data_IF_181320593273
#
_entry.id   IF_181320593273
#
_cell.length_a   1.000
_cell.length_b   1.000
_cell.length_c   1.000
_cell.angle_alpha   90.00
_cell.angle_beta   90.00
_cell.angle_gamma   90.00
#
_symmetry.space_group_name_H-M   'P 1'
#
loop_
_entity.id
_entity.type
_entity.pdbx_description
1 polymer ?
#
# COMPACT_ATOMS: atom_id res chain seq x y z
N UNK A 1 52.18 -33.30 -35.36
CA UNK A 1 52.57 -32.02 -34.78
C UNK A 1 52.74 -30.91 -35.39
N UNK A 2 52.33 -29.86 -34.96
CA UNK A 2 51.31 -28.69 -35.52
C UNK A 2 52.53 -27.57 -35.71
N UNK A 3 52.60 -26.94 -37.18
CA UNK A 3 53.92 -26.03 -37.68
C UNK A 3 53.80 -25.03 -36.60
N UNK A 4 54.99 -24.43 -36.38
CA UNK A 4 55.21 -23.00 -35.80
C UNK A 4 54.54 -21.67 -36.35
N UNK A 5 54.30 -20.80 -35.24
CA UNK A 5 53.77 -19.47 -35.84
C UNK A 5 54.93 -18.62 -36.20
N UNK A 6 55.37 -18.07 -37.23
CA UNK A 6 55.77 -17.20 -37.01
C UNK A 6 55.39 -15.55 -37.09
N UNK A 7 56.10 -15.05 -36.28
CA UNK A 7 55.40 -13.13 -36.07
C UNK A 7 56.02 -12.33 -36.25
N UNK A 8 56.13 -12.03 -37.10
CA UNK A 8 56.38 -10.21 -37.93
C UNK A 8 55.97 -9.46 -38.25
N UNK A 9 55.61 -8.41 -37.72
CA UNK A 9 55.19 -6.86 -37.85
C UNK A 9 53.37 -6.72 -37.25
N UNK A 10 53.77 -6.24 -35.88
CA UNK A 10 52.82 -6.18 -35.19
C UNK A 10 53.31 -4.22 -35.03
N UNK A 11 52.15 -3.28 -35.60
CA UNK A 11 52.77 -2.03 -35.62
C UNK A 11 52.62 -1.57 -33.81
N UNK A 12 53.91 -0.57 -33.28
CA UNK A 12 53.66 -0.02 -32.35
C UNK A 12 52.17 0.47 -31.44
N UNK A 13 51.89 0.33 -31.05
CA UNK A 13 50.28 1.34 -30.11
C UNK A 13 50.45 2.36 -29.90
N UNK A 14 49.60 3.46 -29.92
CA UNK A 14 49.69 4.44 -29.63
C UNK A 14 50.25 4.87 -28.09
N UNK A 15 49.90 4.04 -27.28
CA UNK A 15 50.45 4.67 -26.00
C UNK A 15 51.94 4.05 -26.15
N UNK A 16 52.77 2.99 -27.14
CA UNK A 16 53.85 2.93 -27.39
C UNK A 16 54.74 4.09 -28.19
N UNK A 17 54.06 4.85 -28.97
CA UNK A 17 54.61 5.85 -29.96
C UNK A 17 54.76 7.25 -29.14
N UNK A 18 53.35 7.66 -27.76
CA UNK A 18 53.57 8.20 -27.10
C UNK A 18 54.51 8.24 -26.12
N UNK A 19 54.74 7.21 -25.67
CA UNK A 19 55.76 6.29 -24.63
C UNK A 19 57.48 7.42 -24.69
N UNK A 20 57.59 7.23 -26.32
CA UNK A 20 58.84 7.18 -27.12
C UNK A 20 59.12 8.48 -27.27
N UNK A 21 57.74 9.24 -27.85
CA UNK A 21 58.06 10.76 -27.90
C UNK A 21 58.46 11.72 -26.84
N UNK A 22 57.41 11.42 -25.44
CA UNK A 22 57.40 12.28 -24.55
C UNK A 22 58.86 11.60 -23.54
N UNK A 23 59.54 12.76 -23.72
CA UNK A 23 61.14 12.97 -23.08
C UNK A 23 60.46 12.68 -21.21
N UNK A 24 61.39 11.31 -20.86
CA UNK A 24 61.43 10.99 -19.02
C UNK A 24 60.90 11.84 -18.56
N UNK A 25 61.79 12.78 -18.29
CA UNK A 25 61.57 14.14 -17.14
C UNK A 25 60.05 14.38 -17.51
N UNK A 26 59.31 14.71 -18.80
CA UNK A 26 58.11 15.00 -18.85
C UNK A 26 57.10 14.27 -17.92
N UNK A 27 57.40 12.80 -18.12
CA UNK A 27 56.45 11.72 -17.75
C UNK A 27 56.37 11.75 -16.15
N UNK A 28 57.57 12.28 -15.28
CA UNK A 28 57.79 12.21 -14.19
C UNK A 28 57.23 13.35 -13.53
N UNK A 29 57.25 14.23 -14.07
CA UNK A 29 56.15 15.78 -13.44
C UNK A 29 54.68 15.44 -13.44
N UNK A 30 53.97 15.00 -12.25
CA UNK A 30 52.73 15.43 -12.44
C UNK A 30 52.09 16.86 -12.61
N UNK A 31 52.78 17.43 -12.80
CA UNK A 31 52.27 18.82 -12.92
C UNK A 31 51.09 18.97 -14.12
N UNK A 32 50.11 19.83 -13.80
CA UNK A 32 48.70 19.95 -14.96
C UNK A 32 49.43 20.28 -15.98
N UNK A 33 50.57 21.08 -16.11
CA UNK A 33 51.14 22.07 -17.74
C UNK A 33 51.82 20.81 -18.51
N UNK A 34 52.26 19.71 -18.04
CA UNK A 34 53.10 18.51 -18.14
C UNK A 34 51.82 17.44 -18.96
N UNK A 35 50.53 17.43 -18.27
CA UNK A 35 49.64 16.66 -18.24
C UNK A 35 49.08 17.55 -19.69
N UNK A 36 48.91 18.24 -19.27
CA UNK A 36 48.13 18.69 -20.77
C UNK A 36 48.97 19.08 -22.26
N UNK A 37 50.66 19.18 -22.05
CA UNK A 37 51.15 18.88 -23.26
C UNK A 37 51.18 16.62 -23.73
N UNK A 38 51.13 16.40 -22.72
CA UNK A 38 50.87 14.96 -22.74
C UNK A 38 50.13 14.52 -23.73
N UNK A 39 48.62 15.50 -23.22
CA UNK A 39 47.50 14.98 -23.73
C UNK A 39 47.22 15.97 -25.09
N UNK A 40 48.15 16.30 -25.39
CA UNK A 40 48.45 17.07 -26.79
C UNK A 40 48.95 16.58 -27.28
N UNK A 41 49.77 16.16 -27.28
CA UNK A 41 51.08 14.77 -27.88
C UNK A 41 49.93 13.47 -28.17
N UNK A 42 49.23 12.96 -27.03
CA UNK A 42 48.56 11.87 -27.50
C UNK A 42 47.53 12.30 -28.42
N UNK A 43 47.12 13.24 -28.57
CA UNK A 43 45.93 13.40 -29.79
C UNK A 43 46.48 14.01 -31.56
N UNK A 44 47.62 14.51 -30.93
CA UNK A 44 48.55 14.68 -32.55
C UNK A 44 48.79 13.29 -33.01
N UNK A 45 49.13 12.22 -31.82
CA UNK A 45 48.97 10.84 -32.19
C UNK A 45 48.26 9.72 -32.98
N UNK A 46 47.20 10.06 -32.07
CA UNK A 46 45.99 9.65 -32.39
C UNK A 46 44.92 9.93 -34.06
N UNK A 47 45.38 11.47 -33.91
CA UNK A 47 45.36 12.09 -35.70
C UNK A 47 45.98 11.83 -36.52
N UNK A 48 47.52 10.56 -36.27
CA UNK A 48 48.18 11.09 -37.31
C UNK A 48 47.95 9.20 -38.08
N UNK A 49 46.45 8.82 -38.71
CA UNK A 49 46.22 7.97 -39.22
C UNK A 49 46.45 8.27 -40.90
N UNK A 50 46.61 7.06 -41.71
CA UNK A 50 46.91 7.49 -43.25
C UNK A 50 46.19 7.46 -44.09
N UNK A 51 46.07 8.87 -44.90
CA UNK A 51 44.51 9.05 -45.32
C UNK A 51 43.49 8.23 -45.89
N UNK A 52 44.22 7.50 -46.40
CA UNK A 52 42.89 6.09 -46.69
C UNK A 52 41.99 5.29 -45.34
N UNK A 53 43.03 5.32 -44.03
CA UNK A 53 41.99 5.30 -42.98
C UNK A 53 41.09 6.18 -42.41
N UNK A 54 41.70 7.26 -42.67
CA UNK A 54 40.73 8.86 -42.16
C UNK A 54 39.05 8.39 -43.42
N UNK A 55 39.76 8.34 -44.93
CA UNK A 55 38.71 8.04 -45.37
C UNK A 55 37.79 6.83 -45.31
N UNK A 56 37.98 6.18 -45.29
CA UNK A 56 37.47 4.55 -44.39
C UNK A 56 36.19 5.00 -43.76
N UNK A 57 36.65 5.82 -42.09
CA UNK A 57 36.31 6.12 -41.22
C UNK A 57 35.16 7.19 -41.57
N UNK A 58 35.96 8.16 -42.38
CA UNK A 58 34.68 9.34 -42.97
C UNK A 58 33.42 8.54 -43.36
N UNK A 59 33.95 7.52 -44.21
CA UNK A 59 32.77 7.22 -45.13
C UNK A 59 31.68 6.53 -44.01
N UNK A 60 31.98 5.48 -43.27
CA UNK A 60 31.84 4.68 -42.11
C UNK A 60 30.93 5.71 -41.16
N UNK A 61 31.45 6.98 -40.96
CA UNK A 61 30.64 7.82 -40.35
C UNK A 61 29.38 8.03 -41.31
N UNK A 62 29.13 8.73 -42.39
CA UNK A 62 28.75 9.25 -43.09
C UNK A 62 27.76 8.15 -43.31
N UNK A 63 27.82 6.54 -43.60
CA UNK A 63 26.94 5.64 -43.85
C UNK A 63 25.75 5.34 -42.84
N UNK A 64 26.42 5.24 -41.37
CA UNK A 64 26.09 5.25 -40.30
C UNK A 64 25.49 6.97 -39.71
N UNK A 65 25.14 8.07 -40.25
CA UNK A 65 24.45 9.17 -40.24
C UNK A 65 23.07 8.94 -40.82
N UNK A 66 23.61 8.73 -42.33
CA UNK A 66 22.21 8.74 -43.31
C UNK A 66 21.53 7.16 -42.91
N UNK A 67 22.20 6.20 -42.22
CA UNK A 67 21.24 5.69 -41.83
C UNK A 67 20.45 6.04 -40.69
N UNK A 68 20.75 6.80 -39.61
CA UNK A 68 20.27 7.06 -38.75
C UNK A 68 19.35 8.18 -39.19
N UNK A 69 19.67 9.35 -40.18
CA UNK A 69 18.67 9.90 -40.21
C UNK A 69 17.58 9.14 -41.68
N UNK A 70 17.51 7.67 -42.01
CA UNK A 70 16.59 7.27 -42.47
C UNK A 70 15.83 6.62 -41.69
N UNK A 71 16.41 5.83 -40.49
CA UNK A 71 15.60 5.36 -39.16
C UNK A 71 14.93 6.90 -38.91
N UNK A 72 15.01 7.65 -38.80
CA UNK A 72 14.33 8.77 -38.29
C UNK A 72 13.20 9.31 -38.99
N UNK A 73 13.57 9.53 -40.10
CA UNK A 73 12.56 9.78 -41.50
C UNK A 73 11.42 8.72 -41.24
N UNK A 74 12.14 7.85 -41.12
CA UNK A 74 10.80 6.42 -41.27
C UNK A 74 10.41 6.47 -39.83
N UNK A 75 10.24 6.82 -38.58
CA UNK A 75 9.83 7.21 -37.47
C UNK A 75 9.17 7.86 -38.00
N UNK A 76 9.59 9.25 -38.17
CA UNK A 76 8.93 10.35 -38.60
C UNK A 76 7.65 10.22 -39.28
N UNK A 77 8.06 9.70 -40.51
CA UNK A 77 6.36 9.01 -41.57
C UNK A 77 5.55 8.20 -40.69
N UNK A 78 5.76 7.32 -40.01
CA UNK A 78 5.39 6.16 -39.60
C UNK A 78 4.46 6.83 -38.29
N UNK A 79 5.08 8.20 -37.59
CA UNK A 79 4.20 9.02 -36.29
C UNK A 79 2.86 9.51 -37.31
N UNK A 80 3.65 9.86 -38.79
CA UNK A 80 2.50 10.93 -39.01
C UNK A 80 1.29 9.85 -39.84
N UNK A 81 1.56 8.74 -40.46
CA UNK A 81 0.52 7.76 -41.05
C UNK A 81 -0.40 6.59 -39.66
N UNK A 82 0.14 7.38 -38.39
CA UNK A 82 -0.80 6.63 -37.68
C UNK A 82 -2.19 7.07 -37.66
N UNK A 83 -2.79 5.92 -37.80
CA UNK A 83 -4.03 5.19 -38.27
C UNK A 83 -4.80 6.04 -37.17
N UNK A 84 -6.26 7.20 -38.03
CA UNK A 84 -6.71 7.90 -36.84
C UNK A 84 -7.64 6.45 -36.17
N UNK A 85 -7.49 6.69 -35.31
CA UNK A 85 -7.99 5.79 -33.96
C UNK A 85 -9.81 6.68 -34.15
N UNK A 86 -10.78 5.62 -34.44
CA UNK A 86 -12.08 6.26 -34.39
C UNK A 86 -12.72 5.60 -33.00
N UNK A 87 -13.09 6.93 -31.94
CA UNK A 87 -13.89 6.75 -30.99
C UNK A 87 -14.92 5.78 -30.82
N UNK A 88 -14.56 4.61 -30.11
CA UNK A 88 -15.70 3.74 -30.27
C UNK A 88 -16.57 4.15 -29.06
N UNK A 89 -18.01 4.51 -28.50
CA UNK A 89 -18.45 4.45 -27.71
C UNK A 89 -19.47 3.18 -27.39
N UNK A 90 -19.24 3.17 -25.82
CA UNK A 90 -20.53 1.46 -25.60
C UNK A 90 -21.98 1.93 -25.62
N UNK A 91 -22.32 0.77 -25.99
CA UNK A 91 -24.01 1.17 -26.63
C UNK A 91 -24.77 1.63 -24.98
N UNK A 92 -25.16 3.11 -25.48
CA UNK A 92 -25.70 3.07 -23.71
C UNK A 92 -25.42 4.65 -23.09
N UNK A 93 -24.28 5.02 -23.94
CA UNK A 93 -23.35 6.38 -23.64
C UNK A 93 -23.49 7.54 -24.16
N UNK A 94 -23.87 8.73 -23.83
CA UNK A 94 -24.23 9.44 -24.73
C UNK A 94 -23.10 9.94 -25.37
N UNK A 95 -22.83 10.17 -27.07
CA UNK A 95 -21.73 10.96 -27.56
C UNK A 95 -21.02 11.65 -26.98
N UNK A 96 -22.05 12.99 -26.56
CA UNK A 96 -21.36 14.34 -26.13
C UNK A 96 -21.06 14.04 -24.78
N UNK A 97 -21.03 13.01 -23.71
CA UNK A 97 -20.49 12.94 -22.47
C UNK A 97 -19.31 12.68 -22.53
N UNK A 98 -18.57 12.19 -24.01
CA UNK A 98 -17.35 11.71 -24.13
C UNK A 98 -16.53 13.03 -24.78
N UNK A 99 -15.30 13.08 -24.37
CA UNK A 99 -14.51 14.58 -24.60
C UNK A 99 -14.17 13.93 -26.33
N UNK A 100 -13.65 14.45 -27.60
CA UNK A 100 -13.45 14.48 -28.77
C UNK A 100 -12.20 14.54 -28.92
N UNK A 101 -11.72 13.37 -29.13
CA UNK A 101 -10.10 13.09 -29.45
C UNK A 101 -9.17 13.99 -30.31
N UNK A 102 -10.16 14.37 -31.50
CA UNK A 102 -9.69 15.23 -32.32
C UNK A 102 -9.50 16.82 -31.75
N UNK A 103 -10.69 16.71 -31.32
CA UNK A 103 -10.62 18.36 -30.21
C UNK A 103 -9.30 18.41 -29.14
N UNK A 104 -8.88 17.47 -28.45
CA UNK A 104 -8.20 17.32 -27.79
C UNK A 104 -6.86 17.32 -28.56
N UNK A 105 -6.77 16.89 -29.79
CA UNK A 105 -5.57 16.66 -30.12
C UNK A 105 -5.38 18.33 -31.06
N UNK A 106 -6.46 19.15 -30.83
CA UNK A 106 -6.55 20.57 -31.79
C UNK A 106 -6.71 20.82 -33.40
N UNK A 107 -7.71 19.45 -34.13
CA UNK A 107 -7.89 19.40 -35.00
C UNK A 107 -9.04 18.71 -35.41
N UNK A 108 -10.53 19.66 -34.65
CA UNK A 108 -11.52 19.20 -34.99
C UNK A 108 -12.02 20.05 -35.93
N UNK A 109 -12.49 19.96 -36.69
CA UNK A 109 -12.94 20.08 -37.69
C UNK A 109 -14.62 20.67 -37.91
N UNK A 110 -15.06 19.84 -36.71
CA UNK A 110 -16.17 19.64 -35.95
C UNK A 110 -17.30 20.56 -35.72
N UNK A 111 -15.83 21.68 -34.98
CA UNK A 111 -16.58 22.86 -33.83
C UNK A 111 -17.77 22.07 -32.97
N UNK A 112 -18.50 23.12 -32.62
CA UNK A 112 -20.07 22.88 -31.74
C UNK A 112 -21.18 21.54 -32.79
N UNK A 113 -20.54 21.11 -34.04
CA UNK A 113 -21.87 20.43 -33.97
C UNK A 113 -20.90 18.68 -34.03
N UNK A 114 -19.74 18.88 -33.39
CA UNK A 114 -19.07 17.54 -33.38
C UNK A 114 -19.83 16.45 -32.16
N UNK A 115 -19.90 15.08 -32.48
CA UNK A 115 -20.98 14.32 -31.96
C UNK A 115 -20.27 14.28 -30.27
N UNK A 116 -18.79 14.66 -30.39
CA UNK A 116 -18.14 14.31 -28.74
C UNK A 116 -17.89 15.59 -28.21
N UNK A 117 -17.86 15.95 -27.02
CA UNK A 117 -17.44 16.86 -26.70
C UNK A 117 -16.10 17.62 -26.65
N UNK A 118 -16.70 19.28 -26.38
CA UNK A 118 -15.00 19.91 -26.43
C UNK A 118 -15.01 20.88 -25.01
N UNK A 119 -15.39 19.92 -24.44
CA UNK A 119 -15.09 20.33 -22.68
C UNK A 119 -14.15 19.78 -21.87
N UNK A 120 -13.12 20.51 -21.99
CA UNK A 120 -11.57 19.79 -21.53
C UNK A 120 -11.99 19.25 -20.17
N UNK A 121 -13.27 19.71 -19.25
CA UNK A 121 -13.23 19.42 -18.09
C UNK A 121 -13.68 17.67 -17.77
N UNK A 122 -14.02 17.42 -18.30
CA UNK A 122 -14.60 15.78 -18.93
C UNK A 122 -13.72 14.86 -18.66
N UNK A 123 -11.92 15.24 -19.08
CA UNK A 123 -11.18 14.55 -19.13
C UNK A 123 -10.46 14.85 -17.35
N UNK A 124 -11.06 15.47 -16.65
CA UNK A 124 -10.49 15.88 -15.42
C UNK A 124 -11.26 14.64 -14.10
N UNK A 125 -12.29 14.18 -14.89
CA UNK A 125 -12.92 13.15 -13.81
C UNK A 125 -12.89 12.16 -14.17
N UNK A 126 -11.79 11.61 -15.23
CA UNK A 126 -11.23 10.30 -15.24
C UNK A 126 -10.00 10.02 -14.67
N UNK A 127 -8.87 11.14 -14.15
CA UNK A 127 -8.14 10.38 -13.34
C UNK A 127 -7.76 9.54 -12.16
N UNK A 128 -7.62 8.57 -12.46
CA UNK A 128 -7.99 7.72 -11.22
C UNK A 128 -7.17 8.33 -9.91
N UNK A 129 -7.76 8.46 -8.82
CA UNK A 129 -7.48 8.50 -7.86
C UNK A 129 -6.50 7.59 -7.21
N UNK A 130 -5.01 8.68 -6.74
CA UNK A 130 -3.86 7.90 -6.31
C UNK A 130 -4.47 7.21 -4.99
N UNK A 131 -4.43 5.42 -5.04
CA UNK A 131 -4.99 5.14 -3.59
C UNK A 131 -4.15 5.35 -2.39
N UNK A 132 -2.79 5.85 -2.17
CA UNK A 132 -2.10 6.07 -1.28
C UNK A 132 -1.88 7.61 -1.00
N UNK A 133 -2.54 8.23 -1.61
CA UNK A 133 -2.88 9.91 -1.00
C UNK A 133 -4.38 10.12 -0.81
N UNK A 134 -4.50 10.22 0.52
CA UNK A 134 -5.51 10.73 0.82
C UNK A 134 -5.91 11.74 0.30
N UNK A 135 -6.96 12.18 -0.40
CA UNK A 135 -7.51 13.90 -0.90
C UNK A 135 -8.06 14.79 0.01
N UNK A 136 -7.98 14.57 0.69
CA UNK A 136 -8.62 15.52 1.72
C UNK A 136 -7.41 16.27 2.31
N UNK A 137 -6.34 15.63 2.40
CA UNK A 137 -5.46 16.79 2.72
C UNK A 137 -4.49 17.43 2.41
N UNK A 138 -4.91 17.33 0.36
CA UNK A 138 -4.23 18.50 -0.75
C UNK A 138 -5.21 19.15 -1.05
N UNK A 139 -6.51 18.69 -0.91
CA UNK A 139 -7.85 19.98 -1.92
C UNK A 139 -8.30 20.84 -1.23
N UNK A 140 -7.75 20.54 0.17
CA UNK A 140 -8.78 21.59 1.27
C UNK A 140 -7.55 22.56 1.77
N UNK A 141 -6.39 22.33 1.82
CA UNK A 141 -5.07 22.84 1.69
C UNK A 141 -4.64 24.07 0.85
N UNK A 142 -4.72 23.55 -0.63
CA UNK A 142 -4.35 24.69 -1.82
C UNK A 142 -5.20 25.65 -2.21
N UNK A 143 -6.47 25.24 -1.85
CA UNK A 143 -7.74 26.41 -2.37
C UNK A 143 -8.01 27.19 -0.70
N UNK A 144 -7.54 26.92 0.31
CA UNK A 144 -7.62 27.83 1.50
C UNK A 144 -6.70 28.89 1.47
N UNK A 145 -5.20 28.99 0.79
CA UNK A 145 -4.35 29.59 0.91
C UNK A 145 -3.54 30.12 0.01
N UNK A 146 -4.96 30.30 -1.08
CA UNK A 146 -4.62 31.15 -2.07
C UNK A 146 -5.55 32.51 -2.19
N UNK A 147 -6.78 32.43 -1.15
CA UNK A 147 -7.42 34.00 -1.31
C UNK A 147 -7.70 34.19 0.25
N UNK A 148 -6.88 33.78 1.19
CA UNK A 148 -7.03 35.45 2.34
C UNK A 148 -5.35 35.32 2.83
N UNK A 149 -5.05 36.57 2.51
CA UNK A 149 -4.14 37.57 2.96
C UNK A 149 -4.64 38.05 3.77
N UNK A 150 -3.20 38.16 5.10
CA UNK A 150 -4.12 38.26 6.62
C UNK A 150 -4.69 39.39 7.02
N UNK A 151 -4.67 40.90 5.78
CA UNK A 151 -5.04 41.91 6.11
C UNK A 151 -6.38 42.27 6.34
N UNK A 152 -7.53 41.45 6.29
CA UNK A 152 -8.62 41.69 6.58
C UNK A 152 -9.26 40.87 7.56
N UNK A 153 -8.91 40.50 8.70
CA UNK A 153 -9.28 40.09 9.37
C UNK A 153 -9.26 40.98 11.12
N UNK A 154 -11.05 40.61 11.31
CA UNK A 154 -11.23 41.33 13.02
C UNK A 154 -10.73 40.82 13.71
N UNK A 155 -10.87 41.25 15.00
CA UNK A 155 -10.27 40.63 16.28
C UNK A 155 -10.93 39.05 16.84
N UNK A 156 -12.20 39.38 16.62
CA UNK A 156 -13.15 38.32 16.91
C UNK A 156 -12.55 37.05 15.86
N UNK A 157 -12.25 37.33 14.48
CA UNK A 157 -11.72 36.12 13.70
C UNK A 157 -10.20 35.56 14.30
N UNK A 158 -9.46 36.37 14.68
CA UNK A 158 -8.21 36.58 15.15
C UNK A 158 -8.25 35.52 16.61
N UNK A 159 -9.46 35.74 17.54
CA UNK A 159 -9.23 35.22 18.34
C UNK A 159 -9.78 33.57 18.57
N UNK A 160 -10.49 33.69 17.12
CA UNK A 160 -11.27 32.43 16.86
C UNK A 160 -10.20 31.10 16.01
N UNK A 161 -9.44 32.32 15.59
CA UNK A 161 -8.21 31.43 15.10
C UNK A 161 -6.95 30.88 16.09
N UNK A 162 -6.98 31.83 16.85
CA UNK A 162 -6.35 31.40 18.06
C UNK A 162 -6.56 30.39 18.94
N UNK A 163 -7.98 30.66 18.98
CA UNK A 163 -8.95 29.25 20.05
C UNK A 163 -8.63 28.34 18.97
N UNK A 164 -8.77 28.03 17.66
CA UNK A 164 -8.79 26.73 16.53
C UNK A 164 -7.36 26.50 16.35
N UNK A 165 -6.27 27.15 16.29
CA UNK A 165 -5.08 27.12 16.34
C UNK A 165 -4.63 25.62 17.92
N UNK A 166 -5.23 26.00 18.60
CA UNK A 166 -5.12 25.37 20.06
C UNK A 166 -6.50 24.14 20.64
N UNK A 167 -7.25 24.19 18.96
CA UNK A 167 -8.37 23.54 19.12
C UNK A 167 -8.53 22.40 18.81
N UNK A 168 -9.01 21.05 19.77
CA UNK A 168 -9.21 20.06 19.35
C UNK A 168 -8.65 19.55 17.85
N UNK A 169 -7.41 18.82 18.34
CA UNK A 169 -7.01 18.23 16.44
C UNK A 169 -8.21 17.22 16.21
N UNK A 170 -8.82 17.36 14.88
CA UNK A 170 -9.71 16.50 14.32
C UNK A 170 -9.39 15.16 14.72
N UNK A 171 -9.81 14.22 15.31
CA UNK A 171 -9.47 12.81 15.41
C UNK A 171 -9.32 11.82 14.30
N UNK A 172 -8.78 12.16 13.21
CA UNK A 172 -7.78 11.22 12.47
C UNK A 172 -6.82 10.08 12.69
N UNK A 173 -7.60 9.22 13.39
CA UNK A 173 -6.66 8.18 13.84
C UNK A 173 -6.16 7.28 12.82
N UNK A 174 -4.59 6.75 12.35
CA UNK A 174 -3.99 6.34 12.00
C UNK A 174 -3.96 5.05 11.28
N UNK A 175 -5.73 4.27 12.00
CA UNK A 175 -6.41 3.17 11.30
C UNK A 175 -7.00 3.57 10.06
N UNK A 176 -6.68 2.53 8.91
CA UNK A 176 -7.39 2.47 8.10
C UNK A 176 -8.77 1.89 7.85
N UNK A 177 -10.00 2.87 7.25
CA UNK A 177 -11.35 2.39 7.51
C UNK A 177 -11.19 1.34 7.05
N UNK A 178 -12.38 0.34 7.73
CA UNK A 178 -12.90 -1.12 7.57
C UNK A 178 -13.48 -0.91 5.97
N UNK A 179 -14.18 -0.17 5.82
CA UNK A 179 -14.98 -0.19 4.70
C UNK A 179 -14.18 0.59 3.50
N UNK A 180 -13.31 1.02 3.36
CA UNK A 180 -12.50 1.68 2.53
C UNK A 180 -11.32 0.47 2.14
N UNK A 181 -10.81 -0.72 2.68
CA UNK A 181 -10.50 -2.12 2.77
C UNK A 181 -11.20 -2.73 1.71
N UNK A 182 -12.47 -2.67 2.74
CA UNK A 182 -13.88 -3.57 1.66
C UNK A 182 -14.02 -2.69 0.01
N UNK A 183 -14.22 -1.55 -0.11
CA UNK A 183 -14.09 -0.93 -1.29
C UNK A 183 -13.29 -1.22 -2.07
N UNK A 184 -12.08 -0.99 -1.57
CA UNK A 184 -10.58 -1.02 -2.40
C UNK A 184 -10.74 -2.57 -2.75
N UNK A 185 -10.82 -3.69 -1.91
CA UNK A 185 -11.12 -5.12 -2.28
C UNK A 185 -11.87 -5.44 -3.42
N UNK A 186 -13.04 -4.89 -3.53
CA UNK A 186 -14.19 -5.20 -4.12
C UNK A 186 -14.49 -4.20 -5.60
N UNK A 187 -13.02 -3.48 -5.65
CA UNK A 187 -12.95 -2.60 -6.60
C UNK A 187 -14.17 -1.62 -6.75
N UNK A 188 -14.46 -1.24 -5.61
CA UNK A 188 -15.76 -0.43 -5.78
C UNK A 188 -15.24 0.95 -5.55
N UNK A 189 -13.99 0.89 -5.23
CA UNK A 189 -12.95 2.09 -4.51
C UNK A 189 -13.01 2.97 -5.82
N UNK A 190 -13.42 4.61 -6.09
CA UNK A 190 -13.75 5.36 -7.33
C UNK A 190 -14.27 6.66 -7.18
N UNK A 191 -14.20 7.06 -8.01
CA UNK A 191 -14.74 8.73 -8.42
C UNK A 191 -15.68 9.06 -7.56
N UNK A 192 -16.86 8.14 -7.00
CA UNK A 192 -18.15 8.42 -6.49
C UNK A 192 -18.26 7.63 -5.12
N UNK A 193 -17.16 6.95 -5.01
CA UNK A 193 -17.26 5.92 -3.45
C UNK A 193 -16.99 7.00 -2.09
N UNK A 194 -17.86 7.18 -1.30
CA UNK A 194 -18.51 7.09 -0.39
C UNK A 194 -18.17 6.53 1.04
N UNK A 195 -17.31 6.60 2.14
CA UNK A 195 -17.18 6.05 3.25
C UNK A 195 -19.04 6.16 4.05
N UNK A 196 -19.44 4.76 4.50
CA UNK A 196 -20.71 4.24 5.19
C UNK A 196 -20.28 5.56 6.67
N UNK A 197 -19.43 4.83 7.24
CA UNK A 197 -18.86 6.10 8.09
C UNK A 197 -18.59 7.50 8.83
N UNK A 198 -19.44 8.15 7.86
CA UNK A 198 -19.51 9.35 7.72
C UNK A 198 -19.13 10.08 6.60
N UNK A 199 -19.10 9.73 5.22
CA UNK A 199 -18.58 9.97 3.94
C UNK A 199 -16.84 11.17 4.36
N UNK A 200 -16.79 11.85 3.75
CA UNK A 200 -15.31 12.67 4.17
C UNK A 200 -15.23 13.45 5.26
N UNK A 201 -15.75 12.52 6.24
CA UNK A 201 -15.87 13.06 8.07
C UNK A 201 -15.44 11.70 8.74
N UNK A 202 -15.03 10.77 7.88
CA UNK A 202 -14.73 9.94 8.60
C UNK A 202 -13.39 9.56 9.33
N UNK A 203 -13.19 9.23 10.63
CA UNK A 203 -12.13 9.40 11.85
C UNK A 203 -11.04 8.47 11.30
N UNK A 204 -11.34 7.64 10.00
CA UNK A 204 -10.11 6.64 9.86
C UNK A 204 -9.80 7.13 8.42
N UNK A 205 -8.37 7.05 8.41
CA UNK A 205 -7.45 7.02 6.54
C UNK A 205 -8.18 6.32 6.06
N UNK A 206 -8.48 6.82 4.25
CA UNK A 206 -9.04 6.51 3.40
C UNK A 206 -7.48 6.39 2.74
N UNK A 207 -7.01 5.80 3.09
CA UNK A 207 -5.44 5.32 2.28
C UNK A 207 -5.07 3.92 2.35
N UNK A 208 -4.48 3.13 1.76
CA UNK A 208 -3.40 1.97 2.08
C UNK A 208 -2.53 2.82 2.86
N UNK A 209 -2.05 1.53 4.04
CA UNK A 209 -0.66 1.76 4.75
C UNK A 209 0.27 1.96 2.89
N UNK A 210 1.31 2.60 3.58
CA UNK A 210 2.76 2.55 2.38
C UNK A 210 3.31 1.04 2.57
N UNK A 211 3.13 0.10 1.56
CA UNK A 211 3.19 -1.26 1.55
C UNK A 211 2.30 -2.37 1.44
N UNK A 212 1.33 -2.23 1.73
CA UNK A 212 -0.05 -2.93 1.72
C UNK A 212 0.09 -3.20 -0.08
N UNK A 213 0.33 -4.55 -0.42
CA UNK A 213 -0.14 -4.76 -1.68
C UNK A 213 -1.15 -5.41 -1.54
N UNK A 214 -2.30 -5.14 -2.30
CA UNK A 214 -3.84 -5.63 -2.98
C UNK A 214 -3.21 -7.29 -3.56
N UNK A 215 -4.15 -7.89 -3.11
CA UNK A 215 -4.61 -9.34 -3.20
C UNK A 215 -5.17 -9.31 -4.88
N UNK A 216 -4.15 -10.25 -5.67
CA UNK A 216 -5.06 -10.26 -6.80
C UNK A 216 -6.32 -10.85 -6.99
N UNK A 217 -7.43 -10.42 -8.06
CA UNK A 217 -9.03 -10.96 -7.75
C UNK A 217 -8.93 -12.49 -8.12
N UNK A 218 -7.85 -12.71 -9.00
CA UNK A 218 -7.67 -14.52 -9.01
C UNK A 218 -7.15 -15.13 -7.80
N UNK A 219 -6.49 -14.45 -6.81
CA UNK A 219 -6.11 -15.18 -5.50
C UNK A 219 -7.11 -14.97 -4.24
N UNK A 220 -7.55 -13.83 -4.44
CA UNK A 220 -8.75 -14.07 -3.98
C UNK A 220 -9.57 -14.72 -4.03
N UNK A 221 -10.39 -15.23 -5.22
CA UNK A 221 -11.05 -16.55 -5.26
C UNK A 221 -10.93 -17.75 -5.36
N UNK A 222 -9.49 -18.12 -5.30
CA UNK A 222 -8.73 -19.24 -4.74
C UNK A 222 -8.35 -19.51 -3.60
N UNK A 223 -8.57 -18.25 -2.49
CA UNK A 223 -8.52 -18.54 -1.37
C UNK A 223 -10.06 -18.87 -0.65
N UNK A 224 -10.65 -18.13 -1.36
CA UNK A 224 -12.36 -18.21 -1.30
C UNK A 224 -12.74 -19.33 -1.29
N UNK A 225 -12.39 -19.81 -2.37
CA UNK A 225 -13.07 -21.08 -3.00
C UNK A 225 -12.13 -22.23 -2.38
N UNK A 226 -10.96 -22.11 -1.51
CA UNK A 226 -10.16 -23.00 -0.57
C UNK A 226 -10.94 -22.81 0.49
N UNK A 227 -11.73 -21.96 0.70
CA UNK A 227 -12.47 -21.66 2.52
C UNK A 227 -13.72 -22.48 2.32
N UNK A 228 -13.87 -22.01 0.93
CA UNK A 228 -15.44 -23.01 0.87
C UNK A 228 -15.45 -24.28 0.70
N UNK A 229 -14.35 -24.79 0.34
CA UNK A 229 -13.80 -26.45 -0.10
C UNK A 229 -13.42 -26.58 1.27
N UNK A 230 -12.87 -25.79 2.10
CA UNK A 230 -12.30 -26.21 3.60
C UNK A 230 -13.46 -27.41 4.36
N UNK A 231 -12.81 -28.33 5.32
CA UNK A 231 -13.75 -29.02 5.74
C UNK A 231 -14.78 -28.38 6.80
N UNK A 232 -14.67 -27.37 7.37
CA UNK A 232 -15.17 -26.85 8.16
C UNK A 232 -16.73 -26.15 7.59
N UNK A 233 -16.39 -25.74 6.43
CA UNK A 233 -17.69 -24.99 5.52
C UNK A 233 -18.53 -25.85 5.33
N UNK A 234 -17.83 -27.21 4.91
CA UNK A 234 -18.68 -28.69 4.20
C UNK A 234 -19.06 -29.81 4.85
N UNK A 235 -18.31 -29.79 6.12
CA UNK A 235 -18.90 -31.04 6.94
C UNK A 235 -19.56 -30.02 7.32
N UNK A 236 -21.39 -30.52 7.14
CA UNK A 236 -22.29 -30.29 8.40
C UNK A 236 -22.21 -31.12 9.38
N UNK A 237 -23.45 -30.33 10.35
CA UNK A 237 -23.45 -31.24 12.06
C UNK A 237 -23.74 -32.67 11.95
N UNK A 238 -24.34 -32.98 10.65
CA UNK A 238 -25.21 -34.27 10.05
C UNK A 238 -23.99 -35.14 9.37
N UNK A 239 -23.15 -34.40 8.64
CA UNK A 239 -22.14 -35.31 7.98
C UNK A 239 -20.87 -35.95 9.14
N UNK A 240 -20.60 -34.62 10.03
CA UNK A 240 -19.75 -35.18 11.13
C UNK A 240 -20.92 -36.28 12.48
N UNK A 241 -22.23 -36.45 12.47
CA UNK A 241 -22.73 -37.47 12.66
C UNK A 241 -22.88 -38.91 12.71
N UNK A 242 -23.28 -38.48 10.73
CA UNK A 242 -23.15 -39.44 9.88
C UNK A 242 -21.81 -40.32 10.32
N UNK A 243 -20.26 -39.81 10.10
CA UNK A 243 -19.49 -40.50 10.30
C UNK A 243 -19.06 -40.74 11.39
N UNK A 244 -19.55 -40.32 12.76
CA UNK A 244 -19.15 -41.32 14.25
C UNK A 244 -20.40 -41.84 14.27
N UNK A 245 -21.54 -41.88 13.71
CA UNK A 245 -22.23 -42.91 14.07
C UNK A 245 -22.00 -44.38 13.02
N UNK A 246 -21.36 -44.25 12.15
CA UNK A 246 -20.33 -45.34 11.18
C UNK A 246 -19.14 -45.54 12.34
N UNK A 247 -18.40 -45.35 13.01
CA UNK A 247 -17.34 -45.28 13.87
C UNK A 247 -18.03 -46.49 14.95
N UNK A 248 -19.34 -45.90 15.67
CA UNK A 248 -19.69 -47.04 16.65
C UNK A 248 -20.55 -47.95 15.88
N UNK A 249 -19.79 -48.98 16.00
CA UNK A 249 -19.70 -50.45 15.56
C UNK A 249 -19.33 -51.17 16.63
N UNK A 250 -20.55 -51.63 17.49
CA UNK A 250 -20.16 -52.88 18.56
C UNK A 250 -21.49 -52.77 19.61
N UNK A 251 -21.51 -53.62 20.61
CA UNK A 251 -22.48 -53.85 21.70
C UNK A 251 -22.23 -52.08 22.70
N UNK A 252 -23.21 -51.82 22.06
CA UNK A 252 -23.59 -50.10 22.43
C UNK A 252 -24.07 -50.37 24.04
N UNK A 253 -23.98 -49.33 25.01
CA UNK A 253 -24.65 -49.38 26.27
C UNK A 253 -26.45 -48.45 26.35
N UNK A 254 -26.89 -48.90 26.49
CA UNK A 254 -28.52 -48.39 26.38
C UNK A 254 -28.58 -47.16 27.70
N UNK A 255 -29.09 -46.37 27.59
CA UNK A 255 -28.78 -45.12 27.87
C UNK A 255 -30.14 -45.25 28.90
N UNK A 256 -29.83 -45.49 30.00
CA UNK A 256 -30.85 -45.74 31.34
C UNK A 256 -30.03 -44.69 32.27
N UNK A 257 -31.18 -44.13 33.11
CA UNK A 257 -30.79 -43.30 34.12
C UNK A 257 -29.59 -43.64 34.96
N UNK A 258 -29.13 -44.82 35.46
CA UNK A 258 -28.37 -45.31 36.42
C UNK A 258 -26.81 -45.25 35.32
N UNK A 259 -27.09 -45.32 33.77
CA UNK A 259 -25.61 -45.35 32.92
C UNK A 259 -25.46 -44.09 32.59
N UNK A 260 -26.66 -42.37 32.34
CA UNK A 260 -26.78 -41.25 32.09
C UNK A 260 -25.99 -40.91 33.48
N UNK A 261 -26.65 -41.00 34.93
CA UNK A 261 -25.76 -40.60 36.05
C UNK A 261 -23.87 -40.71 35.65
N UNK A 262 -23.97 -42.06 35.92
CA UNK A 262 -22.25 -42.35 35.52
C UNK A 262 -21.36 -41.65 34.75
N UNK A 263 -22.23 -41.56 33.37
CA UNK A 263 -21.43 -40.80 31.98
C UNK A 263 -21.48 -39.51 33.06
N UNK A 264 -22.64 -38.77 33.16
CA UNK A 264 -22.84 -37.32 33.84
C UNK A 264 -21.64 -37.15 34.53
N UNK A 265 -21.45 -37.84 35.63
CA UNK A 265 -20.36 -37.62 37.12
C UNK A 265 -18.61 -37.74 35.64
N UNK A 266 -18.36 -38.46 35.30
CA UNK A 266 -17.29 -38.45 34.36
C UNK A 266 -17.24 -37.61 33.53
N UNK A 267 -17.97 -37.03 33.01
CA UNK A 267 -18.10 -35.51 32.08
C UNK A 267 -17.55 -34.49 32.99
N UNK A 268 -18.24 -34.42 33.90
CA UNK A 268 -18.28 -33.40 35.01
C UNK A 268 -16.86 -33.41 35.77
N UNK A 269 -16.45 -34.08 36.20
CA UNK A 269 -15.06 -34.50 36.52
C UNK A 269 -14.17 -34.17 35.64
N UNK A 270 -14.18 -34.70 34.30
CA UNK A 270 -13.31 -34.40 33.05
C UNK A 270 -13.30 -32.60 32.44
N UNK A 271 -14.22 -32.20 32.82
CA UNK A 271 -14.70 -30.65 32.53
C UNK A 271 -14.15 -29.80 33.91
N UNK A 272 -14.17 -30.40 34.66
CA UNK A 272 -13.74 -29.84 36.30
C UNK A 272 -12.19 -29.67 36.40
N UNK A 273 -11.23 -30.73 35.60
CA UNK A 273 -10.14 -31.03 35.18
C UNK A 273 -9.72 -30.37 34.61
N UNK A 274 -10.15 -29.93 33.72
CA UNK A 274 -9.97 -28.96 32.07
C UNK A 274 -9.69 -27.90 32.65
N UNK A 275 -10.81 -27.28 33.17
CA UNK A 275 -11.24 -26.41 34.13
C UNK A 275 -10.38 -25.55 35.27
N UNK A 276 -10.01 -26.41 35.77
CA UNK A 276 -8.77 -26.06 36.86
C UNK A 276 -7.56 -25.75 36.28
N UNK A 277 -6.99 -26.74 35.04
CA UNK A 277 -5.88 -26.87 34.05
C UNK A 277 -5.98 -25.76 33.47
N UNK A 278 -6.99 -24.76 32.86
CA UNK A 278 -7.06 -23.67 32.43
C UNK A 278 -6.90 -22.55 33.24
N UNK A 279 -7.56 -22.54 34.62
CA UNK A 279 -7.74 -21.55 35.33
C UNK A 279 -5.84 -21.15 35.78
N UNK A 280 -5.26 -22.74 35.91
CA UNK A 280 -3.64 -22.57 36.32
C UNK A 280 -3.39 -21.97 35.09
N UNK A 281 -3.42 -22.16 33.95
CA UNK A 281 -2.77 -21.50 33.02
C UNK A 281 -3.13 -19.98 32.88
N UNK A 282 -4.43 -19.58 33.04
CA UNK A 282 -5.18 -18.31 32.88
C UNK A 282 -5.23 -18.04 34.02
N UNK A 283 -3.61 -17.11 34.14
CA UNK A 283 -3.37 -16.24 35.68
C UNK A 283 -4.64 -14.92 35.38
N UNK A 284 -5.99 -14.91 35.62
CA UNK A 284 -6.87 -14.03 35.45
C UNK A 284 -7.01 -13.07 36.34
N UNK A 285 -7.36 -12.00 36.21
CA UNK A 285 -6.56 -10.79 37.18
C UNK A 285 -7.10 -11.17 38.86
N UNK A 286 -8.26 -11.60 38.64
CA UNK A 286 -8.83 -12.29 39.47
C UNK A 286 -8.26 -13.15 40.11
N UNK A 287 -7.76 -14.33 39.78
CA UNK A 287 -7.40 -15.39 40.22
C UNK A 287 -5.83 -15.22 40.77
N UNK A 288 -5.25 -14.07 40.18
CA UNK A 288 -3.72 -13.16 40.74
C UNK A 288 -4.29 -12.85 42.01
N UNK A 289 -4.74 -11.93 42.14
CA UNK A 289 -5.62 -10.90 43.49
C UNK A 289 -6.01 -11.89 44.43
N UNK A 290 -6.50 -12.65 44.22
CA UNK A 290 -7.16 -14.21 45.49
C UNK A 290 -5.76 -15.20 46.03
N UNK A 291 -5.14 -14.82 44.90
CA UNK A 291 -3.67 -15.32 45.13
C UNK A 291 -2.79 -14.61 45.97
N UNK A 292 -2.66 -13.64 46.03
CA UNK A 292 -1.73 -12.72 46.74
C UNK A 292 -0.26 -12.33 46.43
N UNK A 293 -0.07 -12.56 45.20
CA UNK A 293 0.60 -12.45 44.16
C UNK A 293 1.30 -11.01 43.92
N UNK A 294 0.58 -10.46 44.18
CA UNK A 294 0.72 -8.48 44.12
C UNK A 294 0.84 -7.74 45.27
N UNK A 295 1.06 -8.77 46.39
CA UNK A 295 1.30 -8.27 47.83
C UNK A 295 3.11 -8.52 48.21
N UNK A 296 3.90 -9.42 47.10
CA UNK A 296 5.34 -9.93 47.29
C UNK A 296 6.08 -8.83 46.73
N UNK A 297 5.57 -7.94 45.81
CA UNK A 297 6.02 -6.86 44.90
C UNK A 297 6.53 -5.49 45.84
N UNK A 298 6.92 -5.59 46.96
CA UNK A 298 6.83 -4.79 47.89
C UNK A 298 8.13 -3.73 48.12
N UNK A 299 8.37 -2.43 47.73
CA UNK A 299 8.98 -1.67 47.33
C UNK A 299 9.03 -0.13 46.65
N UNK A 300 7.77 0.71 47.08
CA UNK A 300 8.08 1.94 46.82
C UNK A 300 6.79 2.19 47.93
N UNK A 301 7.46 3.25 48.99
CA UNK A 301 6.77 3.82 49.95
C UNK A 301 6.06 5.38 49.42
N UNK A 302 5.46 5.29 47.89
CA UNK A 302 5.31 6.86 47.66
C UNK A 302 3.66 6.97 48.47
N UNK A 303 4.23 8.19 49.32
CA UNK A 303 3.24 9.07 49.80
C UNK A 303 2.58 9.75 48.69
N UNK A 304 1.40 10.23 48.58
CA UNK A 304 1.12 11.41 47.77
C UNK A 304 -0.41 11.44 48.43
N UNK A 305 -0.87 12.25 49.56
CA UNK A 305 -1.81 13.03 49.99
C UNK A 305 -2.36 13.70 48.98
N UNK A 306 -3.00 13.26 48.49
CA UNK A 306 -4.41 14.61 47.81
C UNK A 306 -5.77 13.84 47.32
N UNK A 307 -6.42 14.81 48.71
CA UNK A 307 -7.69 14.27 48.44
C UNK A 307 -8.23 15.51 47.86
N UNK A 308 -8.88 15.14 46.35
CA UNK A 308 -9.70 15.49 45.59
C UNK A 308 -10.45 14.94 44.35
N UNK A 309 -10.84 14.18 44.52
CA UNK A 309 -11.34 13.44 42.85
C UNK A 309 -11.96 11.69 43.46
N UNK A 310 -12.07 10.91 44.38
CA UNK A 310 -11.99 9.50 44.71
C UNK A 310 -13.67 8.96 43.99
N UNK A 311 -13.41 8.52 42.97
CA UNK A 311 -14.51 8.26 42.60
C UNK A 311 -15.53 7.32 43.37
N UNK A 312 -16.56 7.78 43.79
CA UNK A 312 -17.30 6.74 44.94
C UNK A 312 -18.00 5.46 43.91
N UNK A 313 -17.15 4.33 43.76
CA UNK A 313 -17.78 3.10 43.35
C UNK A 313 -19.08 2.92 44.00
N UNK A 314 -19.24 2.68 45.17
CA UNK A 314 -19.76 1.89 45.57
C UNK A 314 -21.34 2.99 45.61
N UNK A 315 -21.63 4.30 45.51
CA UNK A 315 -22.43 5.06 44.92
C UNK A 315 -22.81 5.16 43.39
N UNK A 316 -21.70 4.31 43.17
CA UNK A 316 -22.37 3.88 41.41
C UNK A 316 -22.59 2.99 41.40
N UNK A 317 -21.96 1.84 41.93
CA UNK A 317 -22.78 0.76 41.99
C UNK A 317 -23.84 0.40 42.09
N UNK A 318 -24.74 0.99 43.58
CA UNK A 318 -25.62 1.12 44.21
C UNK A 318 -26.95 1.78 43.15
N UNK A 319 -26.04 2.56 42.33
CA UNK A 319 -26.85 3.43 41.17
C UNK A 319 -27.62 2.35 39.73
N UNK A 320 -26.12 1.54 39.19
CA UNK A 320 -26.39 0.74 38.86
C UNK A 320 -27.17 -0.67 38.77
N UNK A 321 -27.40 -0.96 40.25
CA UNK A 321 -28.22 -1.80 40.65
C UNK A 321 -29.47 -1.36 40.72
N UNK A 322 -29.76 -0.43 40.79
CA UNK A 322 -30.89 0.17 40.69
C UNK A 322 -31.68 0.23 39.77
N UNK A 323 -30.53 1.01 38.51
CA UNK A 323 -31.08 1.02 37.29
C UNK A 323 -31.40 -0.67 36.54
N UNK A 324 -30.45 -1.51 37.22
CA UNK A 324 -31.14 -3.11 36.73
C UNK A 324 -32.15 -3.49 36.83
N UNK A 325 -33.10 -2.74 37.95
CA UNK A 325 -34.30 -3.00 37.98
C UNK A 325 -34.70 -4.79 38.65
N UNK A 326 -36.23 -5.00 39.11
CA UNK A 326 -36.55 -5.87 39.46
C UNK A 326 -36.94 -7.11 38.53
N UNK A 327 -35.21 -7.97 38.75
CA UNK A 327 -35.21 -9.33 37.81
C UNK A 327 -35.79 -10.24 38.50
N UNK A 328 -36.75 -9.64 39.69
CA UNK A 328 -37.39 -11.01 40.29
C UNK A 328 -38.60 -11.81 39.20
N UNK A 329 -38.39 -11.55 38.16
CA UNK A 329 -38.96 -12.31 37.26
C UNK A 329 -38.06 -13.37 36.61
N UNK A 330 -36.87 -12.97 36.82
CA UNK A 330 -35.86 -13.40 36.21
C UNK A 330 -34.83 -15.06 36.32
N UNK A 331 -35.20 -16.18 36.01
CA UNK A 331 -34.31 -17.25 37.13
C UNK A 331 -33.00 -17.11 37.04
N UNK A 332 -32.33 -16.30 37.99
CA UNK A 332 -30.72 -16.50 37.99
C UNK A 332 -30.21 -17.13 38.34
N UNK A 333 -29.38 -18.36 37.69
CA UNK A 333 -29.06 -20.03 38.09
C UNK A 333 -27.59 -19.30 38.80
N UNK A 334 -27.15 -18.64 38.72
CA UNK A 334 -25.38 -18.15 39.82
C UNK A 334 -24.51 -18.84 39.03
N UNK A 335 -23.22 -18.97 39.62
CA UNK A 335 -22.19 -19.05 39.24
C UNK A 335 -22.46 -20.82 39.07
N UNK A 336 -22.91 -21.42 37.82
CA UNK A 336 -22.67 -22.66 37.38
C UNK A 336 -21.62 -23.02 36.89
#
# INVERSE_FOLDING_TARGET
MPPKKDVKNAKPSVQKVVQDKVSPRLLQKKGGKAQKQIAQLASQASASGTPEQKRKEAEKAQREAEKKAAEAAKKEVAELFKPVQTQKVPFGVDPKSVLCVYYKGGNCEKGRKCKFSHDLSIERKSQKKNLYEDSRGEEAEDEKKKEETNDNWDEEKLRSVVLSKHGNPKTTTDKVCKHFIEAVENGKYGWFWQCPNNGNDCKYKHSLPAGFVLKTKEQRAAEKALMDKSPLATLTLEDFLEARRHELTGALTPVTEETFKKWKSERMSKKEAEEEARKAKEATGRALFEKGDWRDDSGDEGSSDQEDGTFDLNALRKETRALEGDDSNLKRYGST
#
